data_IF_384948885528
#
_entry.id   IF_384948885528
#
_cell.length_a   1.000
_cell.length_b   1.000
_cell.length_c   1.000
_cell.angle_alpha   90.00
_cell.angle_beta   90.00
_cell.angle_gamma   90.00
#
_symmetry.space_group_name_H-M   'P 1'
#
loop_
_entity.id
_entity.type
_entity.pdbx_description
1 polymer ?
#
# COMPACT_ATOMS: atom_id res chain seq x y z
N UNK A 1 -3.85 48.93 6.42
CA UNK A 1 -4.36 47.82 5.29
C UNK A 1 -5.34 48.15 4.54
N UNK A 2 -5.96 48.59 3.90
CA UNK A 2 -7.43 49.04 3.25
C UNK A 2 -7.70 47.79 2.53
N UNK A 3 -8.93 47.79 2.61
CA UNK A 3 -9.56 46.62 1.93
C UNK A 3 -10.63 47.35 0.85
N UNK A 4 -10.14 47.41 -0.57
CA UNK A 4 -11.31 47.90 -1.30
C UNK A 4 -12.30 46.88 -1.99
N UNK A 5 -13.56 47.07 -1.35
CA UNK A 5 -14.24 46.54 -1.59
C UNK A 5 -15.26 47.27 -3.51
N UNK A 6 -14.55 46.63 -4.03
CA UNK A 6 -15.06 46.78 -5.69
C UNK A 6 -16.48 46.08 -5.93
N UNK A 7 -17.42 46.27 -5.98
CA UNK A 7 -19.16 46.06 -6.43
C UNK A 7 -19.17 46.06 -8.10
N UNK A 8 -18.97 44.83 -8.52
CA UNK A 8 -19.32 44.55 -10.15
C UNK A 8 -20.86 44.13 -10.21
N UNK A 9 -21.81 45.02 -10.42
CA UNK A 9 -22.93 45.55 -11.59
C UNK A 9 -22.76 45.34 -12.82
N UNK A 10 -22.91 44.17 -13.53
CA UNK A 10 -22.84 43.98 -14.70
C UNK A 10 -24.27 43.73 -15.29
N UNK A 11 -25.48 44.29 -15.54
CA UNK A 11 -26.34 44.56 -16.51
C UNK A 11 -25.83 44.29 -18.18
N UNK A 12 -26.40 43.05 -18.48
CA UNK A 12 -26.78 42.69 -20.13
C UNK A 12 -27.44 42.35 -20.43
N UNK A 13 -28.49 42.96 -21.22
CA UNK A 13 -29.95 43.56 -21.96
C UNK A 13 -30.12 42.29 -22.56
N UNK A 14 -31.12 41.77 -22.59
CA UNK A 14 -32.13 40.92 -23.62
C UNK A 14 -32.23 41.48 -24.71
N UNK A 15 -31.83 41.03 -25.78
CA UNK A 15 -31.84 41.66 -27.12
C UNK A 15 -33.23 40.86 -27.74
N UNK A 16 -34.13 40.33 -27.91
CA UNK A 16 -35.29 40.06 -28.66
C UNK A 16 -34.84 40.32 -30.12
N UNK A 17 -35.00 39.31 -30.79
CA UNK A 17 -34.62 39.25 -32.41
C UNK A 17 -36.24 38.62 -32.98
N UNK A 18 -37.15 39.05 -32.92
CA UNK A 18 -38.16 38.32 -33.94
C UNK A 18 -37.70 38.65 -35.44
N UNK A 19 -37.79 37.45 -36.48
CA UNK A 19 -38.08 37.48 -37.45
C UNK A 19 -38.27 36.61 -38.32
N UNK A 20 -39.75 35.91 -38.38
CA UNK A 20 -40.42 35.73 -39.56
C UNK A 20 -39.77 34.87 -40.80
N UNK A 21 -39.63 34.25 -41.08
CA UNK A 21 -39.84 33.30 -42.42
C UNK A 21 -40.76 32.12 -42.69
N UNK A 22 -41.76 32.50 -43.12
CA UNK A 22 -42.57 31.15 -43.97
C UNK A 22 -42.03 30.29 -44.92
N UNK A 23 -42.23 29.27 -44.81
CA UNK A 23 -41.87 28.06 -46.00
C UNK A 23 -40.43 27.35 -46.50
N UNK A 24 -40.86 26.38 -47.27
CA UNK A 24 -42.09 25.36 -47.46
C UNK A 24 -41.60 24.18 -47.13
N UNK A 25 -42.18 23.62 -47.39
CA UNK A 25 -42.60 22.02 -46.95
C UNK A 25 -41.35 21.19 -47.09
N UNK A 26 -40.50 20.76 -46.15
CA UNK A 26 -39.98 19.85 -46.09
C UNK A 26 -40.75 18.01 -45.96
N UNK A 27 -41.26 17.47 -46.59
CA UNK A 27 -40.60 15.96 -46.74
C UNK A 27 -40.12 15.76 -45.96
N UNK A 28 -40.62 15.60 -44.43
CA UNK A 28 -39.58 14.61 -42.97
C UNK A 28 -39.76 13.28 -43.25
N UNK A 29 -38.88 12.95 -44.37
CA UNK A 29 -38.53 11.72 -44.26
C UNK A 29 -38.15 11.30 -42.97
N UNK A 30 -39.02 10.31 -42.54
CA UNK A 30 -39.35 10.16 -41.39
C UNK A 30 -38.25 8.73 -41.35
N UNK A 31 -36.77 8.86 -41.23
CA UNK A 31 -35.96 7.56 -41.62
C UNK A 31 -36.30 7.08 -39.33
N UNK A 32 -37.48 6.67 -39.64
CA UNK A 32 -37.21 5.41 -38.68
C UNK A 32 -36.06 4.58 -39.11
N UNK A 33 -34.66 4.88 -38.77
CA UNK A 33 -33.66 4.36 -38.35
C UNK A 33 -33.71 3.91 -37.37
N UNK A 34 -34.41 2.77 -36.95
CA UNK A 34 -33.52 1.80 -35.61
C UNK A 34 -32.61 1.01 -36.85
N UNK A 35 -31.85 1.14 -37.04
CA UNK A 35 -30.49 0.35 -37.64
C UNK A 35 -30.16 0.27 -36.62
N UNK A 36 -30.04 -1.39 -36.14
CA UNK A 36 -29.49 -2.32 -35.91
C UNK A 36 -27.99 -1.59 -35.34
N UNK A 37 -28.10 -1.00 -34.46
CA UNK A 37 -26.41 -0.77 -34.23
C UNK A 37 -25.49 -1.80 -34.08
N UNK A 38 -24.63 -1.89 -35.66
CA UNK A 38 -23.82 -3.21 -36.28
C UNK A 38 -23.03 -3.29 -34.85
N UNK A 39 -22.63 -4.24 -34.09
CA UNK A 39 -21.69 -4.86 -33.32
C UNK A 39 -20.06 -4.80 -34.18
N UNK A 40 -19.00 -4.51 -33.83
CA UNK A 40 -17.88 -4.36 -34.22
C UNK A 40 -16.79 -4.60 -33.20
N UNK A 41 -15.96 -4.47 -34.25
CA UNK A 41 -14.49 -4.75 -32.50
C UNK A 41 -13.75 -3.29 -32.65
N UNK A 42 -13.97 -2.84 -31.56
CA UNK A 42 -13.09 -1.41 -30.84
C UNK A 42 -12.56 -1.69 -30.36
N UNK A 43 -11.03 -1.22 -31.13
CA UNK A 43 -9.82 -1.37 -31.37
C UNK A 43 -9.72 0.02 -30.10
N UNK A 44 -9.98 0.69 -30.01
CA UNK A 44 -10.35 2.19 -28.98
C UNK A 44 -10.33 1.41 -27.49
N UNK A 45 -10.82 0.54 -27.08
CA UNK A 45 -10.82 -0.64 -25.89
C UNK A 45 -10.98 -1.99 -25.92
N UNK A 46 -10.35 -2.25 -27.50
CA UNK A 46 -10.47 -3.89 -27.15
C UNK A 46 -11.21 -4.41 -26.79
N UNK A 47 -12.65 -3.99 -27.65
CA UNK A 47 -13.38 -5.09 -27.16
C UNK A 47 -14.80 -4.86 -28.09
N UNK A 48 -15.59 -5.94 -28.03
CA UNK A 48 -16.68 -5.93 -29.09
C UNK A 48 -17.49 -4.25 -28.33
N UNK A 49 -18.27 -3.63 -29.49
CA UNK A 49 -19.07 -2.51 -29.13
C UNK A 49 -20.34 -1.93 -30.59
N UNK A 50 -21.31 -1.71 -30.52
CA UNK A 50 -21.74 -0.49 -31.17
C UNK A 50 -20.79 0.25 -31.72
N UNK A 51 -21.01 0.90 -33.43
CA UNK A 51 -20.35 1.18 -34.09
C UNK A 51 -20.12 2.83 -33.97
N UNK A 52 -21.48 3.06 -33.10
CA UNK A 52 -21.99 4.53 -32.54
C UNK A 52 -20.84 4.75 -31.28
N UNK A 53 -20.45 3.59 -30.28
CA UNK A 53 -19.89 3.81 -29.05
C UNK A 53 -18.48 4.09 -29.91
N UNK A 54 -18.17 3.02 -30.62
CA UNK A 54 -16.93 2.65 -31.00
C UNK A 54 -16.05 4.33 -31.25
N UNK A 55 -16.96 4.75 -32.04
CA UNK A 55 -16.44 6.38 -32.66
C UNK A 55 -16.32 6.98 -31.40
N UNK A 56 -17.19 7.14 -30.48
CA UNK A 56 -17.05 7.60 -29.37
C UNK A 56 -16.16 8.03 -28.19
N UNK A 57 -15.27 6.06 -27.96
CA UNK A 57 -14.60 5.36 -27.18
C UNK A 57 -12.96 6.23 -28.09
N UNK A 58 -13.34 5.90 -29.35
CA UNK A 58 -11.88 6.92 -30.37
C UNK A 58 -12.05 8.42 -30.07
N UNK A 59 -12.95 8.81 -29.96
CA UNK A 59 -12.75 10.52 -29.79
C UNK A 59 -11.97 10.30 -28.01
N UNK A 60 -12.80 9.45 -27.30
CA UNK A 60 -12.40 9.74 -25.61
C UNK A 60 -10.86 9.58 -25.37
N UNK A 61 -10.20 8.41 -26.46
CA UNK A 61 -8.76 8.19 -26.11
C UNK A 61 -7.88 9.17 -27.04
N UNK A 62 -8.57 10.01 -28.23
CA UNK A 62 -7.68 10.82 -28.61
C UNK A 62 -7.94 12.21 -28.15
N UNK A 63 -8.86 12.19 -27.27
CA UNK A 63 -8.32 13.66 -25.88
C UNK A 63 -8.13 13.03 -24.55
N UNK A 64 -7.15 12.07 -24.57
CA UNK A 64 -6.02 12.10 -23.12
C UNK A 64 -5.01 12.97 -23.98
N UNK A 65 -4.91 13.68 -22.81
CA UNK A 65 -3.56 14.66 -22.44
C UNK A 65 -2.85 13.46 -21.84
N UNK A 66 -1.07 14.21 -21.93
CA UNK A 66 0.06 13.96 -21.24
C UNK A 66 -0.36 13.96 -19.62
N UNK A 67 -0.07 12.89 -19.19
CA UNK A 67 -0.81 12.73 -17.42
C UNK A 67 1.27 12.58 -17.26
N UNK A 68 1.48 13.15 -15.72
CA UNK A 68 2.50 12.57 -14.65
C UNK A 68 1.71 11.97 -13.55
N UNK A 69 2.38 10.82 -13.11
CA UNK A 69 2.09 10.19 -12.04
C UNK A 69 3.34 9.93 -10.90
N UNK A 70 3.34 10.05 -9.80
CA UNK A 70 4.40 10.11 -8.87
C UNK A 70 3.38 9.06 -7.94
N UNK A 71 4.74 7.75 -7.60
CA UNK A 71 4.10 7.13 -6.48
C UNK A 71 5.37 6.75 -5.68
N UNK A 72 5.33 6.64 -4.59
CA UNK A 72 5.95 6.05 -3.45
C UNK A 72 5.96 5.28 -3.25
N UNK A 73 6.96 3.98 -3.39
CA UNK A 73 7.25 2.56 -3.21
C UNK A 73 8.21 2.41 -2.12
N UNK A 74 8.10 1.78 -1.28
CA UNK A 74 9.05 1.00 0.10
C UNK A 74 9.67 -0.16 -0.87
N UNK A 75 11.31 0.19 -0.90
CA UNK A 75 12.50 -0.72 -1.41
C UNK A 75 12.36 -1.89 -0.47
N UNK A 76 11.80 -1.78 0.87
CA UNK A 76 12.23 -2.80 1.72
C UNK A 76 10.99 -2.68 3.46
N UNK A 77 10.42 -3.91 3.36
CA UNK A 77 9.45 -3.72 4.51
C UNK A 77 9.92 -5.08 5.42
N UNK A 78 9.33 -5.39 6.74
CA UNK A 78 9.86 -6.26 7.60
C UNK A 78 8.27 -7.20 7.49
N UNK A 79 8.31 -8.54 7.83
CA UNK A 79 6.91 -9.32 7.66
C UNK A 79 6.22 -8.88 8.83
N UNK A 80 4.95 -8.50 8.08
CA UNK A 80 4.14 -8.26 9.02
C UNK A 80 3.83 -6.60 9.63
N UNK A 81 4.94 -5.89 8.67
CA UNK A 81 5.02 -4.60 8.67
C UNK A 81 3.55 -4.04 7.85
N UNK A 82 3.28 -3.17 8.61
CA UNK A 82 2.21 -2.15 7.41
C UNK A 82 2.52 -0.49 7.01
N UNK A 83 2.32 -0.14 6.10
CA UNK A 83 2.75 0.98 5.35
C UNK A 83 1.40 1.38 4.39
N UNK A 84 1.76 2.86 4.33
CA UNK A 84 0.45 3.55 3.95
C UNK A 84 1.49 4.00 1.97
N UNK A 85 0.85 3.66 1.35
CA UNK A 85 1.19 3.99 -0.18
C UNK A 85 0.52 5.50 -0.80
N UNK A 86 1.44 6.32 -1.42
CA UNK A 86 0.58 7.40 -2.05
C UNK A 86 0.51 7.30 -3.42
N UNK A 87 0.13 7.22 -4.52
CA UNK A 87 -0.09 7.71 -5.85
C UNK A 87 -0.69 9.21 -5.79
N UNK A 88 0.16 9.93 -6.89
CA UNK A 88 -0.38 11.02 -7.14
C UNK A 88 -0.32 11.88 -8.89
N UNK A 89 -1.44 11.43 -9.75
CA UNK A 89 -1.76 11.64 -11.00
C UNK A 89 -2.58 12.84 -11.19
N UNK A 90 -1.88 13.63 -12.27
CA UNK A 90 -2.09 14.67 -12.95
C UNK A 90 -1.82 14.95 -14.55
N UNK A 91 -2.40 15.79 -14.78
CA UNK A 91 -1.68 16.38 -16.08
C UNK A 91 -0.36 16.85 -16.09
N UNK A 92 0.75 16.80 -16.89
CA UNK A 92 1.70 17.21 -17.16
C UNK A 92 2.62 18.55 -17.02
N UNK A 93 1.06 19.46 -17.29
CA UNK A 93 1.46 20.90 -17.02
C UNK A 93 1.60 21.12 -15.46
N UNK A 94 1.19 20.58 -14.81
CA UNK A 94 0.63 20.27 -13.11
C UNK A 94 1.36 19.81 -12.57
N UNK A 95 2.67 19.52 -13.04
CA UNK A 95 3.98 18.69 -12.28
C UNK A 95 4.09 18.84 -11.05
N UNK A 96 4.78 20.35 -10.57
CA UNK A 96 4.63 20.81 -9.51
C UNK A 96 3.38 20.12 -8.34
N UNK A 97 2.45 20.63 -8.68
CA UNK A 97 1.11 20.34 -8.12
C UNK A 97 0.96 18.18 -7.47
N UNK A 98 1.17 17.47 -8.56
CA UNK A 98 1.46 16.34 -8.81
C UNK A 98 2.82 15.59 -7.47
N UNK A 99 3.36 16.33 -7.49
CA UNK A 99 5.07 16.17 -6.38
C UNK A 99 4.59 16.63 -5.19
N UNK A 100 4.06 17.75 -5.50
CA UNK A 100 3.89 18.71 -4.20
C UNK A 100 2.59 17.61 -2.76
N UNK A 101 2.02 16.69 -3.45
CA UNK A 101 0.92 15.72 -2.89
C UNK A 101 1.93 14.73 -2.06
N UNK A 102 2.84 13.89 -2.81
CA UNK A 102 3.76 12.76 -2.58
C UNK A 102 4.72 13.04 -1.59
N UNK A 103 5.17 12.39 -0.46
CA UNK A 103 5.41 13.38 1.11
C UNK A 103 7.25 13.76 0.37
N UNK A 104 7.86 14.67 1.65
CA UNK A 104 8.85 15.11 1.27
C UNK A 104 9.86 14.61 1.07
N UNK A 105 10.26 13.10 0.94
CA UNK A 105 11.50 12.39 0.38
C UNK A 105 11.42 12.09 -0.93
N UNK A 106 11.51 13.35 -1.43
CA UNK A 106 11.78 12.71 -3.11
C UNK A 106 12.91 11.85 -4.15
N UNK A 107 13.54 11.41 -2.48
CA UNK A 107 14.21 9.88 -2.95
C UNK A 107 13.66 8.92 -3.33
N UNK A 108 12.51 8.81 -3.00
CA UNK A 108 11.87 7.32 -2.75
C UNK A 108 10.60 7.11 -3.76
N UNK A 109 10.44 8.75 -4.68
CA UNK A 109 9.56 8.86 -5.49
C UNK A 109 9.90 8.35 -6.98
N UNK A 110 9.03 7.21 -7.57
CA UNK A 110 8.60 6.87 -8.89
C UNK A 110 7.70 7.84 -9.59
N UNK A 111 8.41 8.45 -10.62
CA UNK A 111 7.66 9.16 -11.77
C UNK A 111 7.74 7.93 -12.53
N UNK A 112 6.18 8.30 -12.89
CA UNK A 112 5.76 7.11 -14.63
C UNK A 112 4.68 8.13 -15.67
N UNK A 113 5.69 8.36 -16.30
CA UNK A 113 4.63 9.03 -17.76
C UNK A 113 4.00 8.52 -17.74
N UNK A 114 2.54 8.69 -17.95
CA UNK A 114 1.37 8.52 -18.57
C UNK A 114 0.25 9.06 -19.65
N UNK A 115 -0.52 8.50 -19.40
CA UNK A 115 -1.88 9.38 -20.24
C UNK A 115 -2.96 9.64 -19.36
N UNK A 116 -3.51 11.24 -19.41
CA UNK A 116 -4.78 11.32 -18.28
C UNK A 116 -6.18 11.49 -18.91
N UNK A 117 -6.78 10.83 -18.84
CA UNK A 117 -8.33 11.27 -19.18
C UNK A 117 -9.24 11.39 -17.64
N UNK A 118 -10.86 12.15 -18.03
CA UNK A 118 -11.55 12.36 -16.82
C UNK A 118 -11.68 11.18 -15.62
N UNK A 119 -11.84 10.22 -16.40
CA UNK A 119 -12.13 9.14 -15.44
C UNK A 119 -10.97 8.00 -15.08
N UNK A 120 -10.13 8.17 -14.49
CA UNK A 120 -8.93 7.50 -14.27
C UNK A 120 -9.46 6.51 -12.90
N UNK A 121 -8.83 5.04 -13.23
CA UNK A 121 -8.79 4.17 -12.44
C UNK A 121 -7.14 3.85 -12.08
N UNK A 122 -6.96 3.42 -11.05
CA UNK A 122 -5.55 2.63 -10.05
C UNK A 122 -6.07 1.69 -9.75
N UNK A 123 -5.17 0.51 -9.67
CA UNK A 123 -5.07 -0.55 -9.21
C UNK A 123 -3.74 -1.23 -8.30
N UNK A 124 -3.67 -1.28 -7.47
CA UNK A 124 -2.57 -1.97 -6.87
C UNK A 124 -2.92 -3.22 -6.25
N UNK A 125 -1.93 -4.14 -6.92
CA UNK A 125 -2.18 -5.60 -6.50
C UNK A 125 -0.57 -6.28 -6.20
N UNK A 126 -0.81 -7.71 -5.33
CA UNK A 126 0.40 -8.25 -5.29
C UNK A 126 0.28 -9.62 -3.86
N UNK A 127 0.26 -10.52 -4.44
CA UNK A 127 0.52 -12.01 -3.78
C UNK A 127 0.78 -11.77 -1.75
N UNK A 128 2.22 -11.25 -1.84
CA UNK A 128 2.89 -11.29 -0.47
C UNK A 128 2.50 -10.37 0.04
N UNK A 129 1.37 -9.45 -0.19
CA UNK A 129 0.71 -8.26 0.53
C UNK A 129 -0.87 -8.37 0.60
N UNK A 130 -1.52 -7.94 1.57
CA UNK A 130 -2.91 -7.65 2.58
C UNK A 130 -2.92 -6.04 1.66
N UNK A 131 -3.62 -5.72 1.27
CA UNK A 131 -3.84 -4.63 0.35
C UNK A 131 -5.29 -3.78 0.60
N UNK A 132 -5.18 -2.57 1.18
CA UNK A 132 -6.71 -1.70 2.02
C UNK A 132 -6.78 -0.90 1.24
N UNK A 133 -7.63 -0.30 0.72
CA UNK A 133 -8.79 -1.12 -0.09
C UNK A 133 -7.83 -1.73 -1.12
N UNK A 134 -9.02 -2.89 -1.03
CA UNK A 134 -8.30 -4.36 -2.37
C UNK A 134 -9.04 -3.77 -3.96
N UNK A 135 -8.32 -4.14 -4.48
CA UNK A 135 -9.04 -3.81 -6.40
C UNK A 135 -9.03 -2.44 -6.96
N UNK A 136 -9.28 -2.34 -7.71
CA UNK A 136 -9.36 -1.51 -8.78
C UNK A 136 -10.19 0.10 -7.60
N UNK A 137 -9.75 1.65 -7.54
CA UNK A 137 -9.88 2.66 -6.98
C UNK A 137 -10.18 3.70 -8.53
N UNK A 138 -11.78 4.22 -8.48
CA UNK A 138 -11.80 5.03 -9.66
C UNK A 138 -11.88 6.38 -9.55
N UNK A 139 -11.45 7.44 -9.63
CA UNK A 139 -11.27 8.90 -9.58
C UNK A 139 -11.51 9.72 -10.70
N UNK A 140 -12.53 10.96 -10.28
CA UNK A 140 -12.78 11.73 -11.66
C UNK A 140 -11.72 12.68 -11.39
N UNK A 141 -10.63 13.15 -12.26
CA UNK A 141 -9.46 14.28 -12.84
C UNK A 141 -10.18 15.02 -12.99
N UNK A 142 -10.24 16.30 -12.34
CA UNK A 142 -10.39 17.78 -12.85
C UNK A 142 -9.71 18.21 -14.02
N UNK A 143 -10.30 19.47 -14.59
CA UNK A 143 -9.23 20.04 -15.51
C UNK A 143 -7.72 20.71 -15.18
N UNK A 144 -7.61 21.16 -13.74
CA UNK A 144 -6.62 21.89 -13.24
C UNK A 144 -5.92 21.01 -11.93
N UNK A 145 -6.16 19.78 -11.22
CA UNK A 145 -5.86 19.31 -10.01
C UNK A 145 -5.41 17.73 -10.90
N UNK A 146 -4.32 17.35 -9.78
CA UNK A 146 -4.16 15.97 -9.43
C UNK A 146 -4.87 15.27 -8.54
N UNK A 147 -5.17 14.22 -8.84
CA UNK A 147 -5.94 13.05 -7.49
C UNK A 147 -4.77 12.08 -6.90
N UNK A 148 -5.61 11.63 -6.04
CA UNK A 148 -4.43 10.79 -4.76
C UNK A 148 -5.41 9.37 -4.44
N UNK A 149 -4.29 8.65 -5.07
CA UNK A 149 -5.10 7.24 -4.39
C UNK A 149 -4.16 6.96 -3.26
N UNK A 150 -4.52 6.32 -2.21
CA UNK A 150 -3.70 5.63 -1.03
C UNK A 150 -4.15 4.76 -0.95
N UNK A 151 -3.32 3.60 -0.36
CA UNK A 151 -3.61 2.24 -0.29
C UNK A 151 -2.45 2.12 1.55
N UNK A 152 -3.02 1.39 2.00
CA UNK A 152 -2.39 0.70 3.38
C UNK A 152 -2.12 -0.86 2.81
N UNK A 153 -0.59 -1.08 2.81
CA UNK A 153 -0.23 -2.56 2.54
C UNK A 153 -0.21 -3.23 3.58
N UNK A 154 -0.28 -4.32 3.96
CA UNK A 154 0.63 -5.67 5.42
C UNK A 154 1.75 -6.59 4.49
N UNK A 155 3.08 -6.66 4.62
CA UNK A 155 3.67 -7.72 4.41
C UNK A 155 3.40 -9.16 4.90
N UNK A 156 2.77 -10.10 3.92
CA UNK A 156 2.56 -11.45 4.52
C UNK A 156 3.49 -12.49 4.47
N UNK A 157 4.60 -12.58 3.30
CA UNK A 157 5.37 -13.42 3.07
C UNK A 157 6.92 -12.56 3.11
N UNK A 158 7.75 -13.49 3.70
CA UNK A 158 9.68 -13.12 3.70
C UNK A 158 9.80 -13.45 1.96
N UNK A 159 11.12 -12.78 1.87
CA UNK A 159 12.02 -12.83 0.49
C UNK A 159 11.81 -11.55 -0.37
N UNK A 160 11.88 -11.76 -1.51
CA UNK A 160 11.70 -10.67 -2.92
C UNK A 160 10.32 -11.00 -3.16
N UNK A 161 9.50 -9.86 -2.74
CA UNK A 161 8.09 -9.55 -3.16
C UNK A 161 7.71 -8.86 -4.21
N UNK A 162 6.56 -9.25 -5.28
CA UNK A 162 6.02 -8.00 -6.11
C UNK A 162 5.23 -7.35 -6.16
N UNK A 163 5.10 -5.95 -5.91
CA UNK A 163 3.63 -5.24 -5.85
C UNK A 163 3.81 -4.77 -7.52
N UNK A 164 2.25 -4.76 -7.88
CA UNK A 164 2.06 -4.17 -9.33
C UNK A 164 1.27 -3.31 -9.38
N UNK A 165 1.14 -2.17 -9.60
CA UNK A 165 0.73 -1.00 -10.42
C UNK A 165 0.27 -0.65 -11.36
N UNK A 166 -1.13 -0.58 -11.49
CA UNK A 166 -2.07 -0.15 -12.71
C UNK A 166 -2.65 0.48 -12.76
N UNK A 167 -2.23 1.82 -13.96
CA UNK A 167 -2.89 2.90 -14.09
C UNK A 167 -4.21 2.77 -14.97
N UNK A 168 -5.22 2.98 -15.21
CA UNK A 168 -6.03 2.85 -16.23
C UNK A 168 -6.97 4.29 -16.39
N UNK A 169 -7.79 4.42 -17.34
CA UNK A 169 -8.98 4.98 -17.51
C UNK A 169 -9.94 4.60 -18.02
N UNK A 170 -11.36 4.94 -17.35
CA UNK A 170 -12.41 4.75 -18.07
C UNK A 170 -13.14 5.61 -19.53
N UNK A 171 -13.50 4.75 -20.60
CA UNK A 171 -14.24 5.68 -21.33
C UNK A 171 -15.73 5.08 -20.80
N UNK A 172 -16.73 6.36 -21.08
CA UNK A 172 -17.69 6.42 -20.38
C UNK A 172 -18.83 6.02 -21.86
N UNK A 173 -19.85 5.31 -22.26
CA UNK A 173 -20.53 4.96 -22.79
C UNK A 173 -22.13 5.69 -22.83
N UNK A 174 -22.80 5.88 -23.41
CA UNK A 174 -24.29 6.83 -23.92
C UNK A 174 -24.69 6.19 -22.68
N UNK A 175 -25.16 4.93 -22.17
CA UNK A 175 -25.97 4.64 -21.06
C UNK A 175 -25.26 4.44 -19.76
N UNK A 176 -23.92 5.32 -19.48
CA UNK A 176 -23.14 5.42 -18.61
C UNK A 176 -22.48 4.25 -18.15
N UNK A 177 -22.44 3.11 -18.87
CA UNK A 177 -21.49 2.21 -18.84
C UNK A 177 -19.79 2.73 -19.19
N UNK A 178 -19.02 2.02 -18.43
CA UNK A 178 -17.79 2.24 -17.88
C UNK A 178 -17.02 1.01 -18.64
N UNK A 179 -15.90 1.47 -19.68
CA UNK A 179 -14.95 0.31 -20.72
C UNK A 179 -13.39 1.19 -19.72
N UNK A 180 -13.18 0.16 -19.44
CA UNK A 180 -11.67 0.50 -18.44
C UNK A 180 -10.44 -0.06 -19.71
N UNK A 181 -9.45 0.83 -19.96
CA UNK A 181 -8.13 0.75 -20.52
C UNK A 181 -7.31 0.90 -19.72
N UNK A 182 -5.90 -0.25 -20.00
CA UNK A 182 -5.32 0.19 -19.22
C UNK A 182 -3.92 0.95 -19.71
N UNK A 183 -3.41 1.94 -18.99
CA UNK A 183 -2.35 2.57 -19.61
C UNK A 183 -0.93 2.29 -19.71
N UNK A 184 -0.64 2.04 -18.71
CA UNK A 184 0.39 1.79 -17.97
C UNK A 184 0.26 0.51 -16.64
N UNK A 185 1.21 -0.52 -16.44
CA UNK A 185 1.15 -1.41 -15.61
C UNK A 185 3.04 -1.61 -14.95
N UNK A 186 3.48 -0.76 -14.17
CA UNK A 186 4.56 -1.14 -13.15
C UNK A 186 4.56 -2.07 -12.42
N UNK A 187 5.70 -2.64 -11.96
CA UNK A 187 6.35 -3.63 -11.04
C UNK A 187 7.32 -2.98 -10.42
N UNK A 188 7.10 -3.36 -8.94
CA UNK A 188 8.23 -2.89 -7.80
C UNK A 188 8.25 -3.85 -6.94
N UNK A 189 10.02 -4.22 -6.85
CA UNK A 189 10.14 -5.01 -6.19
C UNK A 189 10.53 -4.68 -4.89
N UNK A 190 10.38 -4.98 -3.42
CA UNK A 190 10.01 -5.19 -2.42
C UNK A 190 10.80 -5.92 -1.71
N UNK A 191 11.77 -5.84 -0.45
CA UNK A 191 12.54 -6.94 0.36
C UNK A 191 11.86 -7.17 1.02
N UNK A 192 11.31 -8.17 1.50
CA UNK A 192 10.82 -8.36 2.66
C UNK A 192 11.15 -9.08 4.07
N UNK A 193 11.90 -8.85 4.37
CA UNK A 193 13.22 -9.19 5.95
C UNK A 193 12.19 -9.82 7.37
N UNK A 194 12.66 -10.57 7.57
CA UNK A 194 12.14 -11.24 9.13
C UNK A 194 13.27 -10.46 9.92
N UNK A 195 12.73 -10.07 10.83
CA UNK A 195 13.63 -9.46 11.90
C UNK A 195 14.02 -10.83 13.02
N UNK A 196 15.10 -10.42 13.53
CA UNK A 196 15.95 -11.59 14.54
C UNK A 196 15.24 -12.04 15.64
N UNK A 197 14.67 -10.91 16.17
CA UNK A 197 13.56 -11.23 16.92
C UNK A 197 12.33 -12.01 16.71
N UNK A 198 12.09 -12.25 15.67
CA UNK A 198 10.53 -13.13 14.74
C UNK A 198 11.41 -14.46 14.57
N UNK A 199 12.60 -14.44 14.25
CA UNK A 199 13.53 -15.63 14.19
C UNK A 199 13.52 -16.59 15.42
N UNK A 200 13.96 -15.45 16.39
CA UNK A 200 14.15 -16.21 17.83
C UNK A 200 13.00 -16.94 18.70
N UNK A 201 12.16 -16.20 18.21
CA UNK A 201 10.91 -16.14 18.51
C UNK A 201 10.30 -17.53 18.41
N UNK A 202 10.09 -17.87 16.88
CA UNK A 202 9.90 -18.87 15.98
C UNK A 202 10.51 -20.26 16.68
N UNK A 203 11.87 -20.24 16.71
CA UNK A 203 12.61 -21.14 17.40
C UNK A 203 12.43 -21.56 18.87
N UNK A 204 11.87 -20.96 19.45
CA UNK A 204 11.62 -20.93 20.80
C UNK A 204 10.46 -21.48 20.65
N UNK A 205 9.56 -21.09 20.05
CA UNK A 205 8.01 -21.89 20.02
C UNK A 205 8.55 -23.64 19.84
N UNK A 206 9.16 -23.75 18.73
CA UNK A 206 9.94 -25.10 17.81
C UNK A 206 10.18 -26.09 19.01
N UNK A 207 11.50 -25.04 19.71
CA UNK A 207 11.87 -25.88 21.24
C UNK A 207 10.59 -26.22 22.34
N UNK A 208 9.54 -25.59 22.41
CA UNK A 208 8.83 -25.75 23.42
C UNK A 208 7.87 -26.91 22.94
N UNK A 209 7.85 -26.90 21.51
CA UNK A 209 6.72 -28.04 21.01
C UNK A 209 7.56 -29.43 20.84
N UNK A 210 9.02 -29.36 21.06
CA UNK A 210 10.09 -30.65 20.94
C UNK A 210 9.97 -31.25 22.37
N UNK A 211 10.65 -30.13 23.55
CA UNK A 211 10.39 -30.13 25.25
C UNK A 211 8.82 -30.85 25.49
N UNK A 212 7.60 -30.17 24.62
CA UNK A 212 6.34 -31.19 25.58
C UNK A 212 6.29 -32.79 24.43
N UNK A 213 6.78 -32.76 23.56
CA UNK A 213 6.43 -34.20 23.39
C UNK A 213 7.58 -34.99 23.54
N UNK A 214 8.83 -34.12 24.17
CA UNK A 214 9.95 -35.01 24.61
C UNK A 214 9.55 -35.11 25.78
N UNK A 215 8.45 -35.10 26.70
CA UNK A 215 8.20 -35.25 27.95
C UNK A 215 7.94 -36.95 28.46
N UNK A 216 7.84 -37.73 27.13
CA UNK A 216 7.86 -38.87 27.19
C UNK A 216 9.34 -39.64 27.81
N UNK A 217 10.14 -38.91 27.68
CA UNK A 217 11.47 -39.39 28.19
C UNK A 217 12.26 -39.39 29.28
N UNK A 218 11.77 -37.77 29.84
CA UNK A 218 12.36 -36.93 31.10
C UNK A 218 11.47 -37.90 32.71
N UNK A 219 10.07 -38.68 32.06
CA UNK A 219 9.92 -39.13 33.04
C UNK A 219 10.69 -40.95 33.40
N UNK A 220 11.65 -41.21 32.38
CA UNK A 220 12.56 -42.40 32.74
C UNK A 220 13.52 -42.06 33.72
N UNK A 221 14.19 -40.62 33.80
CA UNK A 221 15.48 -40.10 34.33
C UNK A 221 14.95 -39.76 35.77
N UNK A 222 13.43 -39.37 36.28
CA UNK A 222 13.33 -38.89 38.13
C UNK A 222 13.63 -40.52 38.83
N UNK A 223 13.44 -41.76 37.94
CA UNK A 223 13.68 -43.21 38.78
C UNK A 223 15.15 -43.29 38.79
N UNK A 224 16.10 -42.50 37.62
CA UNK A 224 17.33 -42.58 37.81
C UNK A 224 17.76 -41.89 38.36
N UNK A 225 17.34 -40.68 39.24
CA UNK A 225 17.72 -39.86 39.95
C UNK A 225 17.58 -39.92 41.23
N UNK A 226 16.30 -40.92 41.35
CA UNK A 226 15.79 -41.76 42.91
C UNK A 226 17.22 -42.64 42.76
N UNK A 227 17.62 -43.23 42.43
CA UNK A 227 18.49 -44.38 42.51
C UNK A 227 19.62 -43.84 42.48
N UNK A 228 19.94 -42.63 41.84
CA UNK A 228 21.50 -42.40 42.30
C UNK A 228 21.70 -41.49 43.67
N UNK A 229 20.78 -40.61 43.88
CA UNK A 229 20.46 -40.24 45.44
C UNK A 229 20.66 -41.37 46.89
N UNK A 230 20.17 -42.70 46.61
CA UNK A 230 20.39 -43.43 47.29
C UNK A 230 21.90 -44.28 47.54
N UNK A 231 22.81 -43.98 45.79
CA UNK A 231 24.02 -44.41 46.32
C UNK A 231 24.74 -43.32 46.80
N UNK A 232 24.48 -41.69 46.74
CA UNK A 232 25.43 -40.85 47.20
C UNK A 232 24.95 -41.18 48.54
N UNK A 233 24.10 -41.24 49.28
CA UNK A 233 23.65 -41.75 50.76
C UNK A 233 24.58 -43.02 50.84
N UNK A 234 24.60 -43.22 50.48
CA UNK A 234 25.50 -44.76 51.46
C UNK A 234 27.01 -44.01 51.10
N UNK A 235 27.71 -43.38 50.36
CA UNK A 235 28.89 -42.87 50.33
C UNK A 235 29.12 -41.85 51.03
N UNK A 236 28.09 -41.16 51.43
CA UNK A 236 28.45 -39.99 52.03
C UNK A 236 28.51 -40.18 53.63
N UNK A 237 28.29 -41.49 54.24
CA UNK A 237 28.15 -41.59 55.24
C UNK A 237 29.88 -41.17 55.85
N UNK A 238 30.63 -41.55 55.05
CA UNK A 238 32.21 -41.69 55.31
C UNK A 238 33.47 -40.17 55.31
N UNK A 239 32.71 -39.32 54.35
CA UNK A 239 33.25 -37.94 54.18
C UNK A 239 33.24 -36.79 55.66
N UNK A 240 32.17 -36.89 56.07
CA UNK A 240 31.60 -36.20 57.81
C UNK A 240 32.42 -36.63 58.60
N UNK A 241 32.89 -37.44 59.08
CA UNK A 241 33.85 -37.29 60.37
C UNK A 241 34.96 -37.03 59.87
N UNK A 242 35.57 -36.72 58.53
CA UNK A 242 37.69 -36.40 58.81
C UNK A 242 37.10 -34.74 58.96
N UNK A 243 36.13 -33.71 58.60
CA UNK A 243 35.97 -32.41 58.67
C UNK A 243 36.44 -31.73 59.73
N UNK A 244 35.68 -32.15 60.60
CA UNK A 244 35.83 -31.16 62.14
C UNK A 244 36.84 -31.22 62.98
N UNK A 245 38.01 -31.52 62.47
CA UNK A 245 39.07 -31.03 63.66
C UNK A 245 40.68 -30.25 62.76
N UNK A 246 39.92 -28.58 62.27
CA UNK A 246 41.26 -27.95 62.12
C UNK A 246 40.61 -26.48 61.48
N UNK A 247 40.62 -25.58 62.77
CA UNK A 247 40.96 -23.81 62.83
C UNK A 247 39.85 -23.38 62.31
N UNK A 248 39.36 -22.52 63.05
CA UNK A 248 39.58 -21.35 63.79
C UNK A 248 39.68 -19.95 63.19
N UNK A 249 39.20 -19.23 63.78
CA UNK A 249 38.69 -17.52 63.33
C UNK A 249 39.51 -16.77 62.58
N UNK A 250 39.09 -15.78 62.22
CA UNK A 250 39.78 -14.17 62.28
C UNK A 250 39.88 -13.93 60.45
N UNK A 251 39.44 -12.64 59.75
CA UNK A 251 39.19 -11.44 60.80
C UNK A 251 37.96 -10.65 60.15
N UNK A 252 37.52 -9.37 59.81
CA UNK A 252 36.58 -8.65 59.78
C UNK A 252 37.41 -7.38 58.83
N UNK A 253 36.28 -6.94 57.97
CA UNK A 253 36.58 -5.35 57.05
C UNK A 253 37.02 -5.58 55.93
N UNK A 254 36.71 -4.50 55.09
CA UNK A 254 35.59 -3.29 55.07
C UNK A 254 34.90 -3.30 53.98
N UNK A 255 33.58 -2.14 54.40
CA UNK A 255 32.96 -1.65 53.33
C UNK A 255 33.81 -0.75 52.15
N UNK A 256 33.21 -0.82 50.81
CA UNK A 256 34.06 0.15 50.05
C UNK A 256 32.46 0.71 49.12
N UNK A 257 32.54 1.87 49.24
CA UNK A 257 31.22 2.70 48.76
C UNK A 257 31.91 3.69 47.56
N UNK A 258 30.44 4.10 46.49
CA UNK A 258 30.41 4.63 45.71
C UNK A 258 31.25 4.66 44.39
N UNK A 259 30.85 5.37 43.36
CA UNK A 259 29.69 6.45 43.00
C UNK A 259 28.83 6.14 42.02
N UNK A 260 27.80 6.98 42.10
CA UNK A 260 26.79 7.51 40.75
C UNK A 260 27.44 8.66 39.78
N UNK A 261 27.16 7.65 38.38
CA UNK A 261 27.81 8.65 37.33
C UNK A 261 26.36 9.27 37.11
N UNK A 262 26.25 10.46 36.66
CA UNK A 262 25.21 11.39 36.03
C UNK A 262 26.06 12.25 34.61
N UNK A 263 25.00 11.36 33.57
CA UNK A 263 25.29 11.69 32.09
C UNK A 263 24.22 12.65 31.53
N UNK A 264 24.10 13.02 30.50
CA UNK A 264 23.69 14.72 30.44
C UNK A 264 22.54 14.18 29.62
N UNK A 265 21.12 14.99 29.95
CA UNK A 265 20.14 15.74 29.18
C UNK A 265 20.62 16.72 28.28
N UNK A 266 20.51 16.22 27.04
CA UNK A 266 20.71 17.24 25.37
C UNK A 266 19.01 17.86 25.07
N UNK A 267 18.79 19.19 24.83
CA UNK A 267 17.85 19.66 24.34
C UNK A 267 17.36 19.72 23.70
#
# INVERSE_FOLDING_TARGET
MDYGEDAYTGDNAAENVEANATGPESNVVTVNASAGDDVVFCEAVDQDASASECRRYTRERANLQAGLGVFEAPKQMKLGESRDLVLSVGKKANAEDVHATVGTERAKHVEITTQVGHYMTATLSGGGFDITPPGPQAKTLAADRSEVWQWRIKAKEEGAQKLMLTISVDAQAADGSRSRYDLETRTFDIAVNVTDSERRARKAQEIKKDLDAGTIVLSGLEKLFIALAAVVVALGGVWIAIRTFGKKKDAEKPKGEAPKDDGPKKD
#
